data_IF_436621777079
#
_entry.id   IF_436621777079
#
_cell.length_a   1.000
_cell.length_b   1.000
_cell.length_c   1.000
_cell.angle_alpha   90.00
_cell.angle_beta   90.00
_cell.angle_gamma   90.00
#
_symmetry.space_group_name_H-M   'P 1'
#
loop_
_entity.id
_entity.type
_entity.pdbx_description
1 polymer ?
#
# COMPACT_ATOMS: atom_id res chain seq x y z
N UNK A 1 21.10 8.48 -16.40
CA UNK A 1 19.67 8.62 -15.50
C UNK A 1 19.13 7.24 -15.50
N UNK A 2 19.62 6.73 -14.59
CA UNK A 2 18.80 5.02 -14.52
C UNK A 2 17.41 4.84 -14.46
N UNK A 3 16.58 4.74 -15.29
CA UNK A 3 15.22 4.19 -15.22
C UNK A 3 14.94 3.43 -14.43
N UNK A 4 14.24 3.64 -12.95
CA UNK A 4 13.30 2.62 -12.04
C UNK A 4 12.81 1.25 -12.66
N UNK A 5 13.66 0.01 -11.75
CA UNK A 5 13.29 -0.89 -12.59
C UNK A 5 11.49 -1.80 -12.04
N UNK A 6 10.93 -2.36 -12.62
CA UNK A 6 9.41 -2.52 -12.39
C UNK A 6 9.82 -3.71 -11.22
N UNK A 7 8.95 -3.50 -10.35
CA UNK A 7 9.12 -4.24 -9.32
C UNK A 7 8.35 -5.73 -10.21
N UNK A 8 7.72 -5.91 -10.93
CA UNK A 8 7.36 -7.03 -11.63
C UNK A 8 8.75 -7.79 -12.07
N UNK A 9 9.81 -7.38 -12.66
CA UNK A 9 11.06 -7.74 -13.39
C UNK A 9 11.85 -8.37 -12.14
N UNK A 10 12.02 -7.56 -10.92
CA UNK A 10 12.71 -8.34 -9.75
C UNK A 10 11.93 -9.32 -9.53
N UNK A 11 10.80 -9.55 -9.25
CA UNK A 11 10.17 -10.95 -8.96
C UNK A 11 10.58 -11.88 -9.65
N UNK A 12 9.97 -11.68 -10.92
CA UNK A 12 10.59 -12.98 -11.92
C UNK A 12 11.93 -12.83 -11.88
N UNK A 13 12.98 -12.05 -11.76
CA UNK A 13 14.05 -12.56 -12.16
C UNK A 13 14.57 -13.35 -10.74
N UNK A 14 13.67 -12.84 -9.54
CA UNK A 14 14.23 -13.65 -8.45
C UNK A 14 13.57 -14.76 -8.27
N UNK A 15 12.43 -15.42 -9.09
CA UNK A 15 11.93 -16.60 -8.65
C UNK A 15 12.73 -16.98 -9.90
N UNK A 16 13.24 -16.93 -11.27
CA UNK A 16 13.83 -18.21 -12.28
C UNK A 16 15.48 -18.36 -11.54
N UNK A 17 16.02 -17.00 -10.74
CA UNK A 17 16.97 -17.01 -9.99
C UNK A 17 17.40 -18.33 -9.10
N UNK A 18 16.09 -17.83 -8.46
CA UNK A 18 16.08 -19.10 -7.03
C UNK A 18 15.82 -20.90 -7.84
N UNK A 19 15.05 -20.77 -9.12
CA UNK A 19 14.82 -22.11 -9.75
C UNK A 19 15.85 -23.10 -10.40
N UNK A 20 16.94 -21.79 -10.85
CA UNK A 20 18.16 -22.12 -11.38
C UNK A 20 19.46 -22.72 -10.05
N UNK A 21 19.56 -21.92 -9.24
CA UNK A 21 19.95 -22.12 -8.48
C UNK A 21 19.71 -23.71 -7.40
N UNK A 22 18.39 -24.04 -7.15
CA UNK A 22 18.36 -24.64 -6.91
C UNK A 22 18.25 -26.05 -7.37
N UNK A 23 18.56 -26.02 -9.14
CA UNK A 23 18.75 -26.92 -9.97
C UNK A 23 19.96 -27.50 -10.02
N UNK A 24 20.85 -26.74 -9.00
CA UNK A 24 22.35 -26.95 -9.41
C UNK A 24 23.09 -26.22 -10.22
N UNK A 25 22.85 -25.11 -10.88
CA UNK A 25 23.33 -24.27 -11.75
C UNK A 25 24.22 -23.28 -11.24
N UNK A 26 25.66 -23.32 -11.57
CA UNK A 26 26.30 -22.69 -10.88
C UNK A 26 26.31 -20.53 -10.91
N UNK A 27 26.13 -19.94 -10.12
CA UNK A 27 26.03 -18.80 -9.74
C UNK A 27 26.03 -17.44 -10.76
N UNK A 28 27.18 -17.79 -11.26
CA UNK A 28 27.62 -16.73 -12.43
C UNK A 28 27.44 -17.24 -13.61
N UNK A 29 26.34 -18.21 -13.51
CA UNK A 29 26.30 -19.24 -15.16
C UNK A 29 24.65 -18.60 -14.65
N UNK A 30 23.93 -18.90 -13.97
CA UNK A 30 22.78 -18.09 -13.55
C UNK A 30 22.41 -16.52 -13.73
N UNK A 31 23.01 -15.99 -13.60
CA UNK A 31 23.16 -14.67 -13.52
C UNK A 31 23.31 -13.99 -15.10
N UNK A 32 24.62 -14.60 -15.75
CA UNK A 32 24.51 -14.14 -17.03
C UNK A 32 22.89 -14.98 -17.67
N UNK A 33 22.96 -16.04 -17.51
CA UNK A 33 21.37 -16.68 -18.24
C UNK A 33 20.25 -15.25 -18.38
N UNK A 34 19.97 -14.97 -16.51
CA UNK A 34 19.41 -13.49 -16.57
C UNK A 34 19.33 -12.57 -17.07
N UNK A 35 20.40 -11.99 -17.25
CA UNK A 35 20.88 -10.78 -17.57
C UNK A 35 20.63 -11.02 -19.38
N UNK A 36 20.67 -12.02 -20.21
CA UNK A 36 20.32 -12.04 -21.26
C UNK A 36 18.84 -11.43 -21.87
N UNK A 37 18.03 -12.28 -20.83
CA UNK A 37 16.60 -12.37 -20.55
C UNK A 37 15.70 -11.37 -20.29
N UNK A 38 16.79 -10.59 -19.63
CA UNK A 38 15.82 -9.25 -19.34
C UNK A 38 15.72 -8.54 -20.07
N UNK A 39 14.42 -7.66 -20.72
CA UNK A 39 13.96 -6.85 -21.63
C UNK A 39 15.00 -5.62 -21.11
N UNK A 40 14.75 -4.86 -20.01
CA UNK A 40 15.27 -3.68 -19.29
C UNK A 40 16.29 -3.28 -18.84
N UNK A 41 16.65 -2.37 -20.08
CA UNK A 41 17.83 -2.47 -20.33
C UNK A 41 18.71 -1.62 -18.73
N UNK A 42 18.16 -1.03 -17.95
CA UNK A 42 18.53 -0.64 -16.75
C UNK A 42 18.77 -1.73 -15.91
N UNK A 43 17.86 -3.21 -15.64
CA UNK A 43 18.07 -4.15 -14.87
C UNK A 43 18.83 -4.99 -15.83
N UNK A 44 19.24 -5.08 -16.73
CA UNK A 44 20.20 -5.99 -17.35
C UNK A 44 21.78 -5.20 -17.09
N UNK A 45 22.03 -3.58 -16.94
CA UNK A 45 23.30 -3.02 -16.31
C UNK A 45 23.68 -4.04 -15.14
N UNK A 46 22.31 -3.83 -14.41
CA UNK A 46 22.57 -4.22 -12.24
C UNK A 46 22.91 -5.26 -12.38
N UNK A 47 22.46 -6.55 -13.53
CA UNK A 47 22.61 -7.95 -13.50
C UNK A 47 23.89 -8.15 -14.02
N UNK A 48 24.41 -7.55 -14.95
CA UNK A 48 25.95 -7.57 -15.61
C UNK A 48 27.10 -7.18 -14.28
N UNK A 49 26.93 -5.81 -13.62
CA UNK A 49 27.61 -5.39 -12.25
C UNK A 49 27.44 -6.71 -11.46
N UNK A 50 26.72 -7.02 -11.42
CA UNK A 50 26.24 -8.24 -10.18
C UNK A 50 27.65 -9.15 -10.29
N UNK A 51 27.17 -9.67 -11.83
CA UNK A 51 28.25 -10.56 -12.35
C UNK A 51 30.02 -10.39 -12.47
N UNK A 52 29.94 -9.67 -12.57
CA UNK A 52 31.47 -8.62 -12.13
C UNK A 52 32.26 -9.01 -11.05
N UNK A 53 31.03 -8.23 -10.25
CA UNK A 53 31.41 -8.38 -8.64
C UNK A 53 31.46 -10.26 -8.09
N UNK A 54 30.62 -10.39 -8.67
CA UNK A 54 30.70 -11.75 -8.02
C UNK A 54 31.64 -13.01 -8.72
N UNK A 55 32.30 -12.72 -10.29
CA UNK A 55 33.25 -13.27 -10.43
C UNK A 55 34.59 -12.54 -10.22
N UNK A 56 34.55 -11.43 -9.57
CA UNK A 56 36.01 -10.72 -8.35
C UNK A 56 36.02 -11.46 -7.34
N UNK A 57 34.94 -12.17 -7.30
CA UNK A 57 34.91 -12.71 -5.56
C UNK A 57 34.33 -12.26 -4.41
N UNK A 58 33.35 -10.93 -4.82
CA UNK A 58 32.23 -10.10 -3.74
C UNK A 58 31.32 -11.49 -3.94
N UNK A 59 31.12 -11.43 -2.34
CA UNK A 59 29.44 -12.29 -2.42
C UNK A 59 28.00 -11.46 -2.74
N UNK A 60 27.30 -12.31 -3.57
CA UNK A 60 26.28 -12.18 -3.95
C UNK A 60 25.50 -11.14 -3.38
N UNK A 61 25.39 -11.33 -1.59
CA UNK A 61 24.67 -10.18 -0.74
C UNK A 61 25.90 -9.30 -1.05
N UNK A 62 26.73 -9.01 -1.54
CA UNK A 62 27.66 -7.73 -1.28
C UNK A 62 27.31 -7.17 -2.66
N UNK A 63 27.03 -8.09 -3.89
CA UNK A 63 26.83 -7.09 -4.87
C UNK A 63 25.65 -6.80 -5.31
N UNK A 64 24.22 -6.99 -4.56
CA UNK A 64 23.33 -6.97 -4.50
C UNK A 64 23.04 -5.35 -3.69
N UNK A 65 24.00 -5.02 -2.53
CA UNK A 65 24.09 -4.24 -1.44
C UNK A 65 24.16 -3.27 -2.31
N UNK A 66 25.10 -3.03 -2.95
CA UNK A 66 25.55 -1.81 -4.34
C UNK A 66 24.42 -1.71 -5.27
N UNK A 67 23.55 -2.02 -5.08
CA UNK A 67 22.19 -1.93 -6.03
C UNK A 67 20.87 -1.68 -5.08
N UNK A 68 21.14 -1.30 -3.97
CA UNK A 68 19.91 -0.98 -2.64
C UNK A 68 19.10 -0.43 -3.54
N UNK A 69 18.64 0.70 -5.14
CA UNK A 69 17.67 0.88 -5.42
C UNK A 69 16.87 -0.20 -6.02
N UNK A 70 17.44 -1.30 -6.13
CA UNK A 70 16.62 -2.66 -7.61
C UNK A 70 16.33 -3.29 -6.10
N UNK A 71 17.03 -3.94 -5.20
CA UNK A 71 17.58 -4.83 -3.99
C UNK A 71 16.69 -4.58 -2.73
N UNK A 72 16.09 -4.91 -2.53
CA UNK A 72 15.69 -3.95 -1.29
C UNK A 72 16.56 -4.71 -0.02
N UNK A 73 16.96 -4.00 1.45
CA UNK A 73 17.68 -4.36 2.58
C UNK A 73 16.79 -6.01 3.18
N UNK A 74 15.67 -6.03 2.85
CA UNK A 74 15.54 -7.84 3.62
C UNK A 74 15.98 -8.34 2.37
N UNK A 75 15.85 -8.48 1.11
CA UNK A 75 16.40 -8.90 -0.15
C UNK A 75 18.22 -9.38 0.36
N UNK A 76 18.59 -8.40 0.50
CA UNK A 76 19.92 -8.18 0.62
C UNK A 76 20.39 -9.30 2.34
N UNK A 77 19.65 -9.04 3.42
CA UNK A 77 20.20 -9.41 4.76
C UNK A 77 19.73 -10.94 4.60
N UNK A 78 18.29 -11.79 3.69
CA UNK A 78 18.02 -12.86 3.57
C UNK A 78 19.32 -13.51 2.97
N UNK A 79 19.54 -12.91 1.31
CA UNK A 79 21.00 -13.77 0.64
C UNK A 79 22.23 -13.68 1.64
N UNK A 80 22.63 -12.65 2.45
CA UNK A 80 23.60 -12.90 3.05
C UNK A 80 23.61 -13.66 4.26
N UNK A 81 22.52 -14.40 4.95
CA UNK A 81 22.43 -15.30 5.66
C UNK A 81 22.11 -16.42 4.98
N UNK A 82 21.60 -16.19 4.18
CA UNK A 82 21.98 -18.35 2.82
C UNK A 82 23.42 -18.25 2.20
N UNK A 83 23.56 -17.13 1.92
CA UNK A 83 25.36 -17.35 1.73
C UNK A 83 26.35 -17.62 2.97
N UNK A 84 25.96 -17.00 4.38
CA UNK A 84 26.84 -17.88 5.37
C UNK A 84 26.56 -19.10 5.84
N UNK A 85 25.15 -19.42 5.81
CA UNK A 85 24.45 -20.97 6.37
C UNK A 85 24.64 -22.19 5.02
N UNK A 86 25.52 -21.75 3.79
CA UNK A 86 25.73 -22.53 2.66
C UNK A 86 24.02 -22.90 2.02
N UNK A 87 22.72 -22.35 2.36
CA UNK A 87 22.08 -22.57 2.15
C UNK A 87 20.76 -21.61 1.14
N UNK A 88 21.48 -21.23 -0.38
CA UNK A 88 21.23 -20.08 -1.55
C UNK A 88 20.43 -20.35 -1.82
N UNK A 89 20.09 -22.24 -2.20
CA UNK A 89 18.93 -22.46 -2.99
C UNK A 89 17.24 -21.92 -2.28
N UNK A 90 17.90 -22.70 -1.31
CA UNK A 90 16.18 -22.53 0.03
C UNK A 90 15.84 -20.68 0.34
N UNK A 91 16.88 -19.90 0.23
CA UNK A 91 16.74 -18.69 0.63
C UNK A 91 16.37 -17.94 -0.11
N UNK A 92 16.30 -18.10 -1.70
CA UNK A 92 15.91 -17.51 -2.63
C UNK A 92 14.75 -18.06 -3.43
N UNK A 93 14.59 -19.40 -2.96
CA UNK A 93 13.07 -19.62 -2.77
C UNK A 93 12.56 -18.96 -2.23
N UNK A 94 12.99 -19.04 -0.78
CA UNK A 94 11.92 -18.24 0.49
C UNK A 94 11.36 -16.69 -0.01
N UNK A 95 12.64 -15.99 -0.71
CA UNK A 95 12.45 -14.37 -0.88
C UNK A 95 11.91 -14.46 -2.26
N UNK A 96 11.84 -15.36 -3.43
CA UNK A 96 10.78 -15.52 -4.04
C UNK A 96 9.39 -15.44 -4.10
N UNK A 97 9.29 -16.43 -3.22
CA UNK A 97 7.63 -16.65 -2.37
C UNK A 97 6.89 -15.36 -1.79
N UNK A 98 8.10 -14.62 -0.69
CA UNK A 98 7.37 -13.18 -0.18
C UNK A 98 7.59 -12.30 -1.54
N UNK A 99 8.75 -12.19 -2.21
CA UNK A 99 8.27 -11.10 -3.55
C UNK A 99 6.90 -11.44 -4.11
N UNK A 100 6.89 -12.15 -4.55
CA UNK A 100 5.37 -13.12 -5.38
C UNK A 100 4.31 -12.62 -4.36
N UNK A 101 4.45 -13.09 -3.09
CA UNK A 101 3.23 -12.72 -2.29
C UNK A 101 2.71 -11.06 -2.37
N UNK A 102 4.20 -10.20 -2.05
CA UNK A 102 3.89 -8.73 -1.57
C UNK A 102 3.57 -8.37 -3.54
N UNK A 103 4.01 -8.78 -4.13
CA UNK A 103 3.58 -8.32 -5.58
C UNK A 103 1.77 -8.38 -6.00
N UNK A 104 1.21 -9.33 -5.28
CA UNK A 104 0.12 -10.06 -5.34
C UNK A 104 -0.91 -9.62 -4.71
N UNK A 105 -0.79 -8.70 -3.35
CA UNK A 105 -1.30 -8.00 -2.50
C UNK A 105 -1.38 -6.14 -3.46
N UNK A 106 0.17 -5.61 -3.39
CA UNK A 106 -0.48 -4.29 -4.35
C UNK A 106 -1.01 -4.72 -6.02
N UNK A 107 -1.30 -5.38 -6.55
CA UNK A 107 -2.12 -5.88 -7.72
C UNK A 107 -3.74 -5.69 -7.22
N UNK A 108 -4.10 -6.47 -6.01
CA UNK A 108 -4.77 -6.84 -5.81
C UNK A 108 -5.40 -5.12 -5.45
N UNK A 109 -5.31 -4.56 -4.06
CA UNK A 109 -5.55 -2.92 -4.07
C UNK A 109 -5.40 -2.29 -5.40
N UNK A 110 -4.60 -2.84 -5.93
CA UNK A 110 -4.36 -1.11 -7.95
C UNK A 110 -5.72 -2.02 -8.34
N UNK A 111 -6.57 -3.14 -8.67
CA UNK A 111 -7.46 -3.66 -9.34
C UNK A 111 -8.98 -3.60 -9.12
N UNK A 112 -8.88 -2.98 -7.40
CA UNK A 112 -10.06 -2.80 -6.62
C UNK A 112 -10.25 -0.99 -6.74
N UNK A 113 -8.82 -0.32 -7.15
CA UNK A 113 -9.01 1.38 -7.46
C UNK A 113 -9.86 1.92 -8.60
N UNK A 114 -9.58 0.45 -9.93
CA UNK A 114 -10.07 0.78 -11.00
C UNK A 114 -11.65 1.32 -11.26
N UNK A 115 -12.69 0.64 -10.38
CA UNK A 115 -13.82 0.54 -10.57
C UNK A 115 -14.36 1.78 -10.03
N UNK A 116 -14.02 2.06 -8.68
CA UNK A 116 -14.46 3.22 -7.76
C UNK A 116 -13.77 4.59 -9.25
N UNK A 117 -12.63 4.36 -9.78
CA UNK A 117 -11.76 5.28 -10.59
C UNK A 117 -12.83 5.59 -11.64
N UNK A 118 -13.26 4.82 -12.44
CA UNK A 118 -13.56 4.83 -14.14
C UNK A 118 -14.75 5.75 -13.89
N UNK A 119 -15.98 5.01 -12.91
CA UNK A 119 -17.09 5.84 -11.97
C UNK A 119 -17.06 7.21 -11.85
N UNK A 120 -15.94 7.79 -11.30
CA UNK A 120 -15.68 8.80 -10.90
C UNK A 120 -15.59 9.69 -12.50
N UNK A 121 -14.76 9.14 -13.00
CA UNK A 121 -13.95 9.32 -14.17
C UNK A 121 -15.76 9.67 -15.06
N UNK A 122 -16.43 9.11 -15.19
CA UNK A 122 -17.75 9.38 -15.68
C UNK A 122 -18.57 10.25 -14.89
N UNK A 123 -18.97 10.16 -13.74
CA UNK A 123 -20.21 11.16 -13.05
C UNK A 123 -19.48 12.59 -12.84
N UNK A 124 -18.18 12.11 -12.75
CA UNK A 124 -17.72 13.91 -12.30
C UNK A 124 -18.28 14.91 -13.35
N UNK A 125 -17.78 14.25 -14.61
CA UNK A 125 -17.34 15.44 -15.81
C UNK A 125 -19.58 15.57 -16.24
N UNK A 126 -20.18 14.24 -15.85
CA UNK A 126 -21.40 14.39 -16.15
C UNK A 126 -21.74 15.40 -15.30
N UNK A 127 -22.01 15.38 -14.04
CA UNK A 127 -22.54 16.48 -13.17
C UNK A 127 -21.82 17.57 -13.37
N UNK A 128 -20.50 17.98 -13.31
CA UNK A 128 -20.12 19.47 -13.97
C UNK A 128 -20.25 20.11 -14.92
N UNK A 129 -21.01 19.27 -16.68
CA UNK A 129 -21.36 19.52 -17.24
C UNK A 129 -23.34 20.45 -17.59
N UNK A 130 -23.60 18.78 -16.29
CA UNK A 130 -25.42 19.77 -16.21
C UNK A 130 -25.08 20.62 -15.02
N UNK A 131 -24.71 21.10 -14.01
CA UNK A 131 -24.18 22.25 -13.75
C UNK A 131 -23.83 23.13 -13.91
N UNK A 132 -22.99 23.60 -14.92
CA UNK A 132 -22.21 24.52 -15.92
C UNK A 132 -22.92 25.29 -17.10
N UNK A 133 -23.93 24.17 -17.67
CA UNK A 133 -24.43 24.49 -18.68
C UNK A 133 -26.02 24.32 -18.76
N UNK A 134 -26.62 23.34 -18.07
CA UNK A 134 -28.26 23.03 -17.86
C UNK A 134 -28.74 23.75 -17.09
N UNK A 135 -27.92 23.86 -15.92
CA UNK A 135 -28.73 24.38 -14.77
C UNK A 135 -28.61 26.30 -14.91
N UNK A 136 -27.91 26.95 -16.13
CA UNK A 136 -27.94 28.16 -15.66
C UNK A 136 -28.85 29.01 -17.06
N UNK A 137 -29.11 27.41 -17.66
CA UNK A 137 -30.53 28.11 -18.54
C UNK A 137 -31.66 27.91 -18.27
N UNK A 138 -31.43 26.80 -17.32
CA UNK A 138 -32.99 26.88 -16.68
C UNK A 138 -33.54 27.83 -16.19
N UNK A 139 -32.38 28.32 -14.96
CA UNK A 139 -32.35 29.82 -14.12
C UNK A 139 -32.62 30.51 -15.18
N UNK A 140 -32.26 31.23 -16.33
CA UNK A 140 -32.25 32.25 -17.29
C UNK A 140 -33.99 32.02 -17.94
N UNK A 141 -34.34 30.88 -17.76
CA UNK A 141 -35.96 30.57 -18.42
C UNK A 141 -36.66 31.05 -16.99
N UNK A 142 -36.25 31.26 -15.97
CA UNK A 142 -37.48 30.83 -14.66
C UNK A 142 -36.87 32.43 -14.56
N UNK A 143 -35.98 32.93 -14.47
CA UNK A 143 -35.92 34.37 -14.34
C UNK A 143 -36.85 35.09 -15.28
N UNK A 144 -37.14 34.66 -16.26
CA UNK A 144 -38.02 35.85 -17.57
C UNK A 144 -39.28 35.46 -17.58
N UNK A 145 -39.99 34.32 -16.21
CA UNK A 145 -41.41 34.41 -15.93
C UNK A 145 -41.54 35.01 -14.79
N UNK A 146 -40.81 35.50 -13.87
CA UNK A 146 -41.28 36.44 -12.89
C UNK A 146 -41.47 35.53 -11.65
N UNK A 147 -41.52 33.97 -11.54
CA UNK A 147 -41.86 33.40 -10.49
C UNK A 147 -40.46 33.21 -9.13
N UNK A 148 -40.83 33.27 -8.53
CA UNK A 148 -39.49 33.01 -7.20
C UNK A 148 -39.25 31.63 -7.26
N UNK A 149 -37.94 30.95 -7.45
CA UNK A 149 -37.28 29.90 -7.17
C UNK A 149 -37.50 28.92 -6.18
N UNK A 150 -38.06 28.08 -6.05
CA UNK A 150 -38.10 26.76 -4.87
C UNK A 150 -36.97 26.54 -4.33
N UNK A 151 -36.71 26.14 -2.63
CA UNK A 151 -35.62 26.45 -2.26
C UNK A 151 -34.20 25.30 -2.59
N UNK A 152 -34.73 23.83 -3.03
CA UNK A 152 -34.13 23.03 -3.67
C UNK A 152 -33.47 23.91 -4.90
N UNK A 153 -34.08 24.04 -5.75
CA UNK A 153 -33.82 25.04 -7.33
C UNK A 153 -32.69 26.12 -6.86
N UNK A 154 -32.87 26.79 -5.81
CA UNK A 154 -31.97 27.81 -5.33
C UNK A 154 -31.03 27.09 -4.65
N UNK A 155 -30.66 26.13 -4.29
CA UNK A 155 -29.32 25.48 -3.48
C UNK A 155 -28.32 25.02 -4.34
N UNK A 156 -29.04 24.32 -5.34
CA UNK A 156 -28.59 23.62 -6.84
C UNK A 156 -27.93 25.02 -7.18
N UNK A 157 -28.58 25.67 -7.92
CA UNK A 157 -27.63 27.33 -8.60
C UNK A 157 -26.39 27.41 -7.71
N UNK A 158 -26.89 27.74 -6.49
CA UNK A 158 -25.61 28.37 -5.42
C UNK A 158 -24.48 27.35 -5.71
N UNK A 159 -24.83 25.85 -5.66
CA UNK A 159 -23.47 25.04 -5.47
C UNK A 159 -23.10 25.06 -7.07
N UNK A 160 -24.38 25.07 -8.84
CA UNK A 160 -23.04 25.38 -9.85
C UNK A 160 -22.67 26.54 -9.38
N UNK A 161 -23.13 28.20 -8.72
CA UNK A 161 -22.28 29.29 -8.78
C UNK A 161 -20.63 29.02 -8.57
N UNK A 162 -21.08 28.10 -6.94
CA UNK A 162 -19.64 27.72 -6.30
C UNK A 162 -18.13 26.92 -7.16
N UNK A 163 -18.99 25.89 -8.08
CA UNK A 163 -18.06 25.50 -8.87
C UNK A 163 -17.89 26.07 -10.36
N UNK A 164 -18.57 27.10 -10.40
CA UNK A 164 -18.12 27.87 -11.97
C UNK A 164 -17.25 29.11 -11.28
N UNK A 165 -17.48 29.14 -10.24
CA UNK A 165 -16.95 30.34 -9.88
C UNK A 165 -15.49 29.74 -9.42
N UNK A 166 -15.19 28.54 -9.07
CA UNK A 166 -14.18 28.10 -8.12
C UNK A 166 -13.54 26.69 -8.40
N UNK A 167 -13.81 26.35 -10.13
CA UNK A 167 -13.78 25.49 -10.66
C UNK A 167 -12.31 25.00 -10.93
N UNK A 168 -11.29 26.33 -10.96
CA UNK A 168 -9.81 25.54 -10.61
C UNK A 168 -9.32 25.84 -9.18
N UNK A 169 -9.49 26.06 -8.15
CA UNK A 169 -9.32 25.70 -7.38
C UNK A 169 -9.95 24.22 -6.97
N UNK A 170 -11.20 23.33 -7.04
CA UNK A 170 -11.78 22.32 -7.45
C UNK A 170 -10.29 21.34 -7.73
N UNK A 171 -10.09 21.33 -9.10
CA UNK A 171 -9.02 20.78 -9.97
C UNK A 171 -7.74 21.39 -9.24
N UNK A 172 -7.03 22.11 -8.15
CA UNK A 172 -6.19 22.53 -7.35
C UNK A 172 -6.35 22.01 -5.86
N UNK A 173 -7.57 21.72 -5.50
CA UNK A 173 -8.08 20.89 -4.60
C UNK A 173 -7.73 19.38 -3.96
N UNK A 174 -7.35 18.67 -4.90
CA UNK A 174 -6.60 17.18 -5.04
C UNK A 174 -5.18 17.14 -5.21
N UNK A 175 -4.55 17.65 -6.08
CA UNK A 175 -3.19 17.67 -6.01
C UNK A 175 -2.32 18.93 -5.19
N UNK A 176 -3.32 20.25 -4.37
CA UNK A 176 -2.57 21.20 -3.44
C UNK A 176 -2.36 19.90 -1.92
N UNK A 177 -3.53 19.16 -1.46
CA UNK A 177 -2.91 18.85 -0.41
C UNK A 177 -2.43 17.35 -1.03
N UNK A 178 -2.82 16.62 -1.56
CA UNK A 178 -1.71 15.49 -1.84
C UNK A 178 -0.33 16.04 -2.04
N UNK A 179 0.04 17.53 -2.23
CA UNK A 179 1.60 18.04 -1.95
C UNK A 179 2.01 18.27 -0.90
N UNK A 180 1.02 18.69 0.02
CA UNK A 180 0.93 19.15 1.36
C UNK A 180 1.51 17.75 2.21
N UNK A 181 0.56 16.89 1.81
CA UNK A 181 0.65 15.60 2.59
C UNK A 181 1.87 14.76 1.86
N UNK A 182 2.57 15.29 0.96
CA UNK A 182 3.77 14.70 0.21
C UNK A 182 5.22 15.28 1.56
N UNK A 183 4.70 16.83 1.05
CA UNK A 183 5.65 17.75 2.08
C UNK A 183 5.99 16.99 3.99
N UNK A 184 4.31 17.14 4.11
CA UNK A 184 4.61 17.23 5.85
C UNK A 184 5.07 15.15 6.16
N UNK A 185 4.04 14.43 5.15
CA UNK A 185 5.41 13.19 4.81
C UNK A 185 6.86 13.11 4.88
N UNK A 186 7.30 14.32 4.09
CA UNK A 186 8.70 14.23 4.24
C UNK A 186 9.63 14.47 5.20
N UNK A 187 8.96 15.52 6.17
CA UNK A 187 9.14 14.95 7.83
C UNK A 187 8.77 14.37 8.68
N UNK A 188 10.00 13.65 9.73
CA UNK A 188 9.97 12.88 10.50
C UNK A 188 8.71 13.32 11.36
N UNK A 189 8.57 14.57 12.00
CA UNK A 189 7.41 15.10 12.90
C UNK A 189 5.75 14.63 12.32
N UNK A 190 6.24 15.20 10.74
CA UNK A 190 4.11 15.30 9.86
C UNK A 190 4.02 13.56 9.79
N UNK A 191 5.28 12.93 9.41
CA UNK A 191 5.16 11.77 9.24
C UNK A 191 4.36 10.64 10.38
N UNK A 192 4.92 11.34 11.55
CA UNK A 192 4.56 10.78 13.18
C UNK A 192 3.64 10.77 13.37
N UNK A 193 2.71 12.35 12.95
CA UNK A 193 1.28 12.60 13.29
C UNK A 193 0.31 12.34 12.49
N UNK A 194 0.83 12.16 10.84
CA UNK A 194 -0.07 11.12 9.98
C UNK A 194 -0.21 9.42 10.24
N UNK A 195 0.32 8.95 10.85
CA UNK A 195 0.82 7.86 10.80
C UNK A 195 0.14 7.40 12.13
N UNK A 196 -0.04 8.14 13.25
CA UNK A 196 -1.19 8.38 14.36
C UNK A 196 -2.77 8.29 14.12
N UNK A 197 -2.75 9.70 13.32
CA UNK A 197 -3.79 9.62 13.05
C UNK A 197 -4.35 8.75 12.32
N UNK A 198 -3.79 8.27 11.34
CA UNK A 198 -4.65 6.85 10.20
C UNK A 198 -4.59 6.02 11.13
N UNK A 199 -3.97 5.69 12.18
CA UNK A 199 -4.05 4.45 13.24
C UNK A 199 -5.50 4.95 14.29
N UNK A 200 -5.86 6.07 14.24
CA UNK A 200 -7.02 6.65 15.32
C UNK A 200 -8.29 6.16 14.35
N UNK A 201 -8.65 6.19 12.87
CA UNK A 201 -9.70 6.37 11.78
C UNK A 201 -10.44 5.14 12.16
N UNK A 202 -11.67 4.98 13.09
CA UNK A 202 -11.93 3.37 13.65
C UNK A 202 -12.11 2.19 12.74
N UNK A 203 -12.50 2.86 11.27
CA UNK A 203 -12.43 2.10 9.53
C UNK A 203 -11.49 1.25 9.32
N UNK A 204 -10.27 2.75 9.05
CA UNK A 204 -8.85 2.65 8.62
C UNK A 204 -8.04 1.99 9.14
N UNK A 205 -7.89 2.41 10.16
CA UNK A 205 -6.68 2.34 11.49
C UNK A 205 -6.86 0.52 11.74
N UNK A 206 -8.22 -0.11 12.07
CA UNK A 206 -8.05 -1.33 12.59
C UNK A 206 -7.43 -2.18 10.81
N UNK A 207 -7.63 -1.78 9.85
CA UNK A 207 -7.05 -2.64 8.86
C UNK A 207 -5.57 -2.35 8.78
N UNK A 208 -4.96 -0.82 8.87
CA UNK A 208 -3.89 -0.46 8.98
C UNK A 208 -2.76 -1.44 10.08
N UNK A 209 -3.48 -1.40 11.23
CA UNK A 209 -2.92 -2.15 12.11
C UNK A 209 -2.78 -3.25 12.01
N UNK A 210 -3.84 -4.16 11.24
CA UNK A 210 -3.50 -5.59 10.83
C UNK A 210 -2.70 -5.74 9.95
N UNK A 211 -2.50 -4.80 8.52
CA UNK A 211 -2.05 -4.89 7.41
C UNK A 211 -0.43 -4.44 7.93
N UNK A 212 -0.42 -4.17 9.02
CA UNK A 212 1.24 -3.35 9.98
C UNK A 212 1.75 -4.78 10.57
N UNK A 213 0.46 -5.43 10.92
CA UNK A 213 1.32 -6.94 12.23
C UNK A 213 1.36 -8.03 10.85
N UNK A 214 0.22 -7.90 10.36
CA UNK A 214 0.93 -9.38 8.54
C UNK A 214 2.31 -8.98 8.12
N UNK A 215 2.46 -7.81 8.02
CA UNK A 215 4.16 -7.47 7.01
C UNK A 215 4.86 -7.55 8.21
N UNK A 216 5.13 -7.14 9.46
CA UNK A 216 6.12 -7.15 10.63
C UNK A 216 6.09 -8.68 10.93
N UNK A 217 4.74 -9.79 11.10
CA UNK A 217 5.00 -11.04 11.60
C UNK A 217 5.63 -12.18 10.19
N UNK A 218 4.92 -11.62 8.89
CA UNK A 218 5.47 -12.38 7.56
C UNK A 218 6.80 -11.89 7.34
N UNK A 219 7.72 -10.69 7.43
CA UNK A 219 9.09 -10.53 7.45
C UNK A 219 9.78 -10.75 8.34
N UNK A 220 9.41 -11.03 9.97
CA UNK A 220 10.47 -11.70 10.96
C UNK A 220 10.20 -13.09 10.79
N UNK A 221 8.82 -13.55 10.29
CA UNK A 221 8.68 -15.01 10.24
C UNK A 221 9.89 -15.87 9.25
N UNK A 222 10.15 -14.74 7.91
CA UNK A 222 10.77 -15.58 6.92
C UNK A 222 12.35 -14.93 7.02
N UNK A 223 12.50 -13.94 7.78
CA UNK A 223 14.05 -13.68 8.19
C UNK A 223 14.86 -14.94 9.23
N UNK A 224 13.38 -15.22 10.41
CA UNK A 224 13.87 -16.20 11.23
C UNK A 224 14.32 -18.07 10.73
N UNK A 225 12.90 -18.15 9.93
CA UNK A 225 13.03 -19.12 9.21
C UNK A 225 14.35 -19.42 8.48
N UNK A 226 15.13 -18.16 7.89
CA UNK A 226 15.97 -17.58 7.15
C UNK A 226 17.18 -18.21 7.60
N UNK A 227 17.68 -18.09 8.77
CA UNK A 227 18.66 -17.65 9.80
C UNK A 227 19.19 -16.90 10.09
N UNK A 228 18.50 -15.83 10.02
CA UNK A 228 19.20 -13.77 10.22
C UNK A 228 18.26 -14.05 11.78
N UNK A 229 19.43 -13.98 13.22
CA UNK A 229 19.24 -13.47 14.10
C UNK A 229 18.09 -12.62 14.06
N UNK A 230 17.55 -13.18 15.03
CA UNK A 230 16.36 -12.27 15.98
C UNK A 230 16.34 -10.50 16.41
N UNK A 231 17.48 -10.20 16.33
CA UNK A 231 18.11 -8.79 16.70
C UNK A 231 18.19 -7.99 14.99
N UNK A 232 18.67 -8.95 14.03
CA UNK A 232 19.06 -7.94 12.93
C UNK A 232 17.42 -8.43 12.55
N UNK A 233 16.81 -9.30 12.49
CA UNK A 233 15.27 -9.41 12.04
C UNK A 233 14.42 -8.10 12.44
N UNK A 234 14.80 -7.69 13.91
CA UNK A 234 13.55 -6.61 14.43
C UNK A 234 14.16 -5.76 13.57
N UNK A 235 15.60 -5.29 13.13
CA UNK A 235 15.96 -4.05 12.31
C UNK A 235 15.49 -3.85 11.29
N UNK A 236 15.76 -5.47 10.32
CA UNK A 236 15.14 -5.59 8.99
C UNK A 236 13.59 -5.00 9.13
N UNK A 237 12.83 -5.60 9.82
CA UNK A 237 11.48 -5.42 9.65
C UNK A 237 10.75 -4.29 10.53
N UNK A 238 11.29 -3.31 11.25
CA UNK A 238 10.99 -2.42 11.92
C UNK A 238 11.38 -1.45 10.94
N UNK A 239 11.95 -1.37 9.54
CA UNK A 239 12.58 -0.38 8.27
C UNK A 239 11.24 -1.05 7.52
N UNK A 240 10.80 -2.33 7.28
CA UNK A 240 9.71 -2.28 6.48
C UNK A 240 8.56 -2.22 6.49
N UNK A 241 7.94 -2.08 8.21
CA UNK A 241 6.53 -2.25 8.74
C UNK A 241 5.72 -1.19 7.75
N UNK A 242 6.28 -0.23 7.42
CA UNK A 242 5.43 1.06 6.76
C UNK A 242 5.29 2.12 7.50
N UNK A 243 4.97 1.90 8.98
CA UNK A 243 4.48 2.97 9.77
C UNK A 243 5.88 3.45 11.36
N UNK A 244 5.51 4.20 11.35
CA UNK A 244 7.12 5.02 12.10
C UNK A 244 5.95 4.62 13.77
N UNK A 245 5.37 4.57 14.17
CA UNK A 245 4.76 4.44 15.36
C UNK A 245 5.32 2.95 15.14
N UNK A 246 4.86 2.20 14.65
CA UNK A 246 5.68 0.56 14.55
C UNK A 246 6.87 0.40 14.58
N UNK A 247 7.69 0.99 13.55
CA UNK A 247 9.12 1.13 13.78
C UNK A 247 9.53 1.73 15.19
N UNK A 248 8.85 2.76 15.55
CA UNK A 248 9.76 3.24 16.75
C UNK A 248 9.27 1.56 18.06
N UNK A 249 8.55 1.44 18.10
CA UNK A 249 7.91 0.08 19.20
C UNK A 249 8.64 -0.96 18.51
N UNK A 250 8.94 -1.60 17.92
CA UNK A 250 9.76 -2.42 17.67
C UNK A 250 11.30 -2.09 18.12
N UNK A 251 11.73 -1.09 17.46
CA UNK A 251 12.88 -0.65 17.56
C UNK A 251 13.32 -0.61 19.72
N UNK A 252 12.42 -0.20 19.77
CA UNK A 252 12.30 -0.41 21.14
C UNK A 252 12.01 -1.75 22.01
N UNK A 253 11.47 -2.67 21.34
CA UNK A 253 11.52 -4.21 21.97
C UNK A 253 12.70 -4.96 21.99
N UNK A 254 13.30 -4.24 20.60
CA UNK A 254 14.96 -4.64 20.04
C UNK A 254 15.80 -4.42 20.99
N UNK A 255 15.97 -3.04 22.02
CA UNK A 255 16.67 -2.63 22.90
C UNK A 255 16.34 -3.60 24.38
N UNK A 256 15.62 -3.75 24.70
CA UNK A 256 15.10 -4.72 25.71
C UNK A 256 15.63 -5.93 25.17
N UNK A 257 14.87 -6.58 24.18
CA UNK A 257 15.94 -8.00 23.68
C UNK A 257 17.50 -8.36 23.98
N UNK A 258 18.23 -7.13 23.40
CA UNK A 258 19.55 -7.01 23.55
C UNK A 258 19.58 -7.06 25.08
N UNK A 259 19.36 -6.25 25.71
CA UNK A 259 19.46 -6.76 27.83
C UNK A 259 19.26 -7.89 27.96
N UNK A 260 18.56 -8.81 27.78
CA UNK A 260 18.21 -10.48 27.76
C UNK A 260 16.60 -10.44 28.07
N UNK A 261 15.62 -9.58 28.05
CA UNK A 261 14.14 -9.75 27.90
C UNK A 261 13.72 -10.56 27.21
N UNK A 262 12.65 -11.68 27.10
CA UNK A 262 12.33 -12.14 26.53
C UNK A 262 11.25 -11.36 25.43
N UNK A 263 11.21 -12.06 23.86
CA UNK A 263 10.57 -11.47 23.19
C UNK A 263 9.18 -10.94 23.29
N UNK A 264 8.42 -11.67 23.65
CA UNK A 264 6.92 -11.52 24.13
C UNK A 264 5.87 -9.96 25.04
N UNK A 265 7.43 -10.09 25.48
CA UNK A 265 6.64 -9.26 26.65
C UNK A 265 7.19 -7.52 26.32
N UNK A 266 8.24 -7.63 25.77
CA UNK A 266 8.93 -5.83 24.92
C UNK A 266 7.57 -5.59 24.06
N UNK A 267 6.87 -6.66 23.03
CA UNK A 267 6.11 -6.87 22.13
C UNK A 267 4.44 -6.07 22.98
N UNK A 268 4.37 -6.45 23.99
CA UNK A 268 3.22 -6.55 24.54
C UNK A 268 2.97 -5.21 25.23
N UNK A 269 3.94 -4.78 25.85
CA UNK A 269 4.44 -3.67 26.39
C UNK A 269 4.25 -2.21 25.45
N UNK A 270 4.57 -2.59 24.09
CA UNK A 270 4.52 -1.33 22.92
C UNK A 270 3.14 -1.17 22.66
N UNK A 271 2.06 -2.25 23.06
CA UNK A 271 0.64 -1.49 23.16
C UNK A 271 0.57 -1.62 21.36
N UNK A 272 1.42 -2.05 20.52
CA UNK A 272 1.00 -1.39 18.84
C UNK A 272 0.63 -3.73 18.50
N UNK A 273 0.46 -4.73 19.24
CA UNK A 273 0.82 -5.81 18.75
C UNK A 273 -0.91 -6.43 19.73
N UNK A 274 -1.42 -7.43 18.98
CA UNK A 274 -2.10 -8.40 19.60
C UNK A 274 -2.26 -9.08 20.52
N UNK A 275 -2.70 -9.25 21.68
CA UNK A 275 -2.76 -10.81 22.53
C UNK A 275 -2.72 -11.99 21.53
N UNK A 276 -2.88 -11.68 20.68
CA UNK A 276 -2.93 -13.40 20.11
C UNK A 276 -1.66 -13.50 19.48
N UNK A 277 -0.90 -12.53 18.60
CA UNK A 277 0.98 -12.08 18.36
C UNK A 277 1.64 -12.71 19.53
N UNK A 278 1.41 -11.99 20.78
CA UNK A 278 2.13 -11.86 22.04
C UNK A 278 2.16 -13.38 22.18
N UNK A 279 1.29 -14.07 22.18
CA UNK A 279 1.16 -15.46 22.61
C UNK A 279 1.79 -16.57 21.51
N UNK A 280 1.90 -16.21 20.49
CA UNK A 280 2.37 -17.09 19.43
C UNK A 280 3.44 -16.48 19.45
N UNK A 281 4.34 -15.56 19.72
CA UNK A 281 5.90 -15.46 19.86
C UNK A 281 5.94 -15.91 21.02
N UNK A 282 5.34 -16.03 22.41
CA UNK A 282 5.65 -16.53 23.61
C UNK A 282 5.76 -18.10 23.53
N UNK A 283 5.16 -18.88 22.90
CA UNK A 283 4.77 -20.33 22.65
C UNK A 283 6.14 -20.35 21.45
N UNK A 284 6.60 -19.80 20.64
CA UNK A 284 7.52 -19.97 19.70
C UNK A 284 8.93 -19.41 20.31
N UNK A 285 8.89 -18.88 21.07
CA UNK A 285 10.23 -18.83 21.72
C UNK A 285 10.54 -19.86 23.14
N UNK A 286 8.95 -20.10 23.52
CA UNK A 286 9.38 -21.56 24.70
C UNK A 286 9.46 -22.92 24.12
N UNK A 287 9.49 -23.25 22.90
CA UNK A 287 8.92 -23.82 21.61
C UNK A 287 10.16 -24.23 20.34
N UNK A 288 10.99 -22.86 20.37
CA UNK A 288 12.29 -22.86 19.67
C UNK A 288 11.67 -22.49 18.29
N UNK A 289 10.20 -23.05 17.74
CA UNK A 289 9.82 -23.15 16.81
C UNK A 289 8.87 -21.43 16.23
N UNK A 290 9.70 -20.69 17.00
CA UNK A 290 9.51 -19.18 16.19
C UNK A 290 8.92 -18.87 14.80
N UNK A 291 10.03 -19.61 13.97
CA UNK A 291 9.61 -18.91 12.62
C UNK A 291 8.37 -19.84 11.78
N UNK A 292 7.90 -20.79 12.63
CA UNK A 292 6.88 -21.43 12.00
C UNK A 292 5.69 -20.78 12.67
N UNK A 293 5.62 -20.02 14.17
CA UNK A 293 4.71 -19.52 15.47
C UNK A 293 4.29 -17.94 14.04
N UNK A 294 5.39 -17.43 13.74
CA UNK A 294 4.70 -16.40 13.52
C UNK A 294 4.55 -16.25 11.81
N UNK A 295 4.83 -17.32 11.29
CA UNK A 295 4.52 -17.23 9.68
C UNK A 295 2.99 -17.71 9.89
N UNK A 296 2.08 -18.84 11.00
CA UNK A 296 0.94 -19.17 11.03
C UNK A 296 0.02 -17.59 11.55
N UNK A 297 0.46 -16.57 12.18
CA UNK A 297 0.03 -15.33 12.66
C UNK A 297 0.13 -14.55 11.55
N UNK A 298 1.20 -14.70 10.31
CA UNK A 298 1.00 -14.16 9.18
C UNK A 298 -0.02 -14.35 8.14
N UNK A 299 -0.29 -15.95 7.98
CA UNK A 299 -1.05 -16.28 7.54
C UNK A 299 -2.64 -16.07 7.51
N UNK A 300 -2.56 -16.06 9.14
CA UNK A 300 -4.13 -15.47 9.65
C UNK A 300 -4.34 -13.99 9.38
N UNK A 301 -3.56 -12.81 9.67
CA UNK A 301 -3.80 -11.62 9.56
C UNK A 301 -3.75 -11.11 7.97
N UNK A 302 -3.07 -11.98 7.15
CA UNK A 302 -2.93 -11.61 5.80
C UNK A 302 -4.73 -11.86 5.53
N UNK A 303 -4.82 -13.12 5.52
CA UNK A 303 -6.51 -13.40 5.36
C UNK A 303 -7.68 -12.23 5.97
N UNK A 304 -7.52 -11.62 7.25
CA UNK A 304 -8.01 -10.99 8.27
C UNK A 304 -8.09 -8.98 6.95
N UNK A 305 -7.05 -9.09 6.23
CA UNK A 305 -6.44 -7.54 5.72
C UNK A 305 -7.43 -7.80 4.53
N UNK A 306 -7.06 -9.26 4.23
CA UNK A 306 -8.00 -9.65 2.74
C UNK A 306 -9.33 -9.51 2.97
N UNK A 307 -10.03 -9.86 4.19
CA UNK A 307 -11.58 -9.90 4.05
C UNK A 307 -12.16 -8.29 4.50
N UNK A 308 -10.74 -7.74 5.32
CA UNK A 308 -11.74 -6.08 5.83
C UNK A 308 -11.46 -5.43 4.70
N UNK A 309 -10.47 -5.59 3.39
CA UNK A 309 -10.25 -4.81 2.44
C UNK A 309 -11.39 -5.11 1.55
N UNK A 310 -12.16 -6.45 1.48
CA UNK A 310 -13.24 -6.98 0.44
C UNK A 310 -14.05 -5.99 0.79
N UNK A 311 -14.63 -6.23 2.36
CA UNK A 311 -15.57 -5.56 3.14
C UNK A 311 -15.56 -4.02 3.08
N UNK A 312 -14.72 -3.18 2.72
CA UNK A 312 -14.51 -1.69 2.47
C UNK A 312 -14.82 -1.79 0.82
N UNK A 313 -14.23 -2.33 0.26
CA UNK A 313 -14.50 -2.38 -1.60
C UNK A 313 -16.12 -2.50 -1.38
N UNK A 314 -16.70 -3.48 -1.25
CA UNK A 314 -18.16 -3.48 -1.24
C UNK A 314 -19.11 -2.30 -0.39
N UNK A 315 -18.47 -2.21 0.54
CA UNK A 315 -19.37 -0.75 1.06
C UNK A 315 -19.34 0.54 0.09
N UNK A 316 -17.55 0.88 -1.04
CA UNK A 316 -17.87 1.95 -1.75
C UNK A 316 -19.11 1.92 -3.19
N UNK A 317 -19.40 0.59 -3.22
CA UNK A 317 -20.46 0.54 -4.02
C UNK A 317 -21.68 1.51 -3.82
N UNK A 318 -22.29 0.80 -3.13
CA UNK A 318 -23.53 1.16 -2.24
C UNK A 318 -23.45 2.68 -2.01
N UNK A 319 -22.29 3.06 -1.25
CA UNK A 319 -22.11 4.36 -1.00
C UNK A 319 -21.68 5.36 -2.30
N UNK A 320 -21.40 4.94 -3.41
CA UNK A 320 -21.58 5.58 -4.93
C UNK A 320 -22.67 5.43 -5.03
N UNK A 321 -23.51 4.54 -5.48
CA UNK A 321 -25.58 4.59 -5.36
C UNK A 321 -25.71 5.53 -5.16
N UNK A 322 -25.54 5.62 -3.18
CA UNK A 322 -26.51 6.91 -3.19
C UNK A 322 -26.27 8.07 -3.38
N UNK A 323 -24.96 8.12 -3.49
CA UNK A 323 -24.41 9.90 -3.57
C UNK A 323 -25.62 10.10 -5.05
N UNK A 324 -24.80 9.19 -6.34
CA UNK A 324 -25.49 9.50 -7.53
C UNK A 324 -26.49 9.64 -7.35
N UNK A 325 -27.40 9.09 -6.52
CA UNK A 325 -28.81 8.96 -6.83
C UNK A 325 -29.45 10.18 -5.49
N UNK A 326 -28.96 10.55 -4.84
CA UNK A 326 -29.25 12.04 -4.02
C UNK A 326 -28.88 13.38 -5.37
N UNK A 327 -27.53 13.01 -5.85
CA UNK A 327 -26.82 14.22 -7.03
C UNK A 327 -28.18 14.52 -7.99
N UNK A 328 -27.91 13.04 -8.71
CA UNK A 328 -28.64 13.24 -10.22
C UNK A 328 -30.47 13.07 -9.57
N UNK A 329 -31.06 12.55 -8.49
CA UNK A 329 -32.17 13.02 -7.76
C UNK A 329 -32.96 14.02 -7.38
N UNK A 330 -32.01 14.76 -6.54
CA UNK A 330 -31.94 16.19 -6.30
C UNK A 330 -31.87 17.47 -7.22
N UNK A 331 -31.11 17.19 -8.45
CA UNK A 331 -30.96 17.87 -9.69
C UNK A 331 -32.10 17.58 -10.47
N UNK A 332 -32.76 16.57 -10.88
CA UNK A 332 -34.14 16.10 -11.42
C UNK A 332 -35.34 17.28 -10.36
N UNK A 333 -35.50 16.83 -9.10
CA UNK A 333 -36.35 17.94 -8.50
C UNK A 333 -35.98 19.19 -8.36
N UNK A 334 -34.81 19.43 -8.34
CA UNK A 334 -34.19 21.21 -8.73
C UNK A 334 -35.26 21.63 -10.32
N UNK A 335 -34.68 20.86 -11.55
CA UNK A 335 -35.22 21.45 -12.29
C UNK A 335 -36.96 21.31 -12.71
N UNK A 336 -37.51 20.15 -11.63
CA UNK A 336 -38.90 19.78 -12.08
C UNK A 336 -39.75 20.73 -11.62
N UNK A 337 -39.77 20.77 -10.53
CA UNK A 337 -40.08 21.56 -9.11
C UNK A 337 -40.85 22.80 -9.68
N UNK A 338 -39.96 23.71 -10.18
CA UNK A 338 -40.41 24.66 -10.87
C UNK A 338 -41.77 25.06 -11.73
N UNK A 339 -41.09 24.03 -12.98
CA UNK A 339 -42.07 23.45 -14.03
C UNK A 339 -43.45 23.48 -13.41
N UNK A 340 -43.60 22.62 -12.28
CA UNK A 340 -45.21 21.98 -11.38
C UNK A 340 -45.09 23.91 -11.27
N UNK A 341 -45.12 24.25 -10.41
CA UNK A 341 -44.77 25.24 -9.62
C UNK A 341 -45.48 26.38 -10.50
N UNK A 342 -45.00 26.37 -11.81
CA UNK A 342 -45.37 27.11 -13.23
C UNK A 342 -46.62 27.18 -13.39
N UNK A 343 -47.13 25.42 -13.45
CA UNK A 343 -48.13 24.81 -14.57
C UNK A 343 -49.31 24.88 -13.44
N UNK A 344 -48.94 25.36 -11.95
CA UNK A 344 -50.08 25.94 -11.16
C UNK A 344 -50.25 27.06 -10.82
N UNK A 345 -49.49 28.18 -10.98
CA UNK A 345 -49.88 29.30 -10.89
C UNK A 345 -50.23 30.32 -12.12
N UNK A 346 -50.44 29.55 -13.48
CA UNK A 346 -51.39 29.57 -14.21
C UNK A 346 -52.51 29.05 -14.10
#
# INVERSE_FOLDING_TARGET
>A
MTRRVPARDVVVFTRLFATMIGAGLPLVQSLNILGRQTEHRGFRRVIRGMVRDVESGETLSGAMGRHRRVFSELSVSMVAAGEAAGALDTILGRLADFLEQHGALARKVRAALIYPAMIFAVTVPAVAILLVFVIPTFESMFASAGVPLPAPTRLVIAASAVVQGYWWALLGAVPLPALAVRRALGTSRGRLFMDRLMLSVPILGGLLRRAAVSRFTRTLGTLVASGVSILQGLEVTARTAGNRVIHDAVMSSRAAIERGETIARPLEESGVFTPMVVRMVEVGEQTGALDEMLTRVADFYEQEVDTALEALIAMVEPAMIVVLGVVVGGMIVAMYLPIFEMITAV
#
